data_IF_963458448914
#
_entry.id   IF_963458448914
#
_cell.length_a   1.000
_cell.length_b   1.000
_cell.length_c   1.000
_cell.angle_alpha   90.00
_cell.angle_beta   90.00
_cell.angle_gamma   90.00
#
_symmetry.space_group_name_H-M   'P 1'
#
loop_
_entity.id
_entity.type
_entity.pdbx_description
1 polymer ?
#
# COMPACT_ATOMS: atom_id res chain seq x y z
N UNK A 1 -4.51 -22.62 3.68
CA UNK A 1 -4.87 -21.26 4.53
C UNK A 1 -5.43 -20.60 4.13
N UNK A 2 -6.83 -20.51 4.11
CA UNK A 2 -7.75 -19.41 3.23
C UNK A 2 -7.82 -18.14 2.90
N UNK A 3 -6.96 -17.22 4.01
CA UNK A 3 -6.74 -15.78 3.64
C UNK A 3 -6.26 -15.57 2.61
N UNK A 4 -4.70 -16.40 2.16
CA UNK A 4 -3.92 -16.46 1.29
C UNK A 4 -4.44 -16.92 -0.10
N UNK A 5 -5.19 -17.54 0.25
CA UNK A 5 -6.22 -18.51 -1.00
C UNK A 5 -7.05 -16.90 -1.59
N UNK A 6 -7.55 -17.16 -0.71
CA UNK A 6 -8.83 -15.69 -0.73
C UNK A 6 -8.09 -14.15 -1.79
N UNK A 7 -7.11 -14.10 -1.00
CA UNK A 7 -6.19 -12.91 -1.99
C UNK A 7 -5.69 -13.33 -3.44
N UNK A 8 -5.33 -14.66 -3.23
CA UNK A 8 -4.44 -15.17 -4.47
C UNK A 8 -6.02 -15.03 -5.50
N UNK A 9 -6.29 -15.32 -5.29
CA UNK A 9 -8.38 -15.14 -6.17
C UNK A 9 -8.06 -13.58 -7.09
N UNK A 10 -7.80 -12.94 -6.13
CA UNK A 10 -7.98 -11.32 -6.43
C UNK A 10 -6.56 -10.67 -6.79
N UNK A 11 -5.57 -11.48 -6.67
CA UNK A 11 -3.69 -10.85 -6.95
C UNK A 11 -3.44 -11.63 -7.66
N UNK A 12 -3.86 -11.58 -9.31
CA UNK A 12 -3.48 -12.82 -10.19
C UNK A 12 -1.71 -12.47 -10.54
N UNK A 13 -1.12 -13.92 -10.57
CA UNK A 13 0.34 -13.76 -11.08
C UNK A 13 1.51 -13.27 -10.18
N UNK A 14 0.93 -13.52 -8.67
CA UNK A 14 1.96 -13.24 -7.87
C UNK A 14 1.78 -13.63 -6.88
N UNK A 15 1.28 -15.01 -6.58
CA UNK A 15 0.92 -16.25 -5.39
C UNK A 15 1.93 -15.98 -4.53
N UNK A 16 3.90 -15.73 -4.58
CA UNK A 16 4.91 -15.99 -3.65
C UNK A 16 4.50 -14.49 -2.85
N UNK A 17 4.59 -13.59 -3.70
CA UNK A 17 4.10 -12.14 -2.87
C UNK A 17 3.43 -12.23 -2.17
N UNK A 18 2.29 -12.93 -2.64
CA UNK A 18 0.77 -12.79 -1.95
C UNK A 18 1.11 -13.52 -0.35
N UNK A 19 1.84 -14.49 -0.43
CA UNK A 19 1.94 -15.46 0.14
C UNK A 19 3.02 -14.89 1.38
N UNK A 20 3.98 -14.05 1.05
CA UNK A 20 5.06 -13.81 1.75
C UNK A 20 4.35 -12.38 2.56
N UNK A 21 3.83 -11.52 1.89
CA UNK A 21 2.90 -10.70 2.42
C UNK A 21 2.29 -10.75 3.63
N UNK A 22 0.83 -11.96 3.41
CA UNK A 22 0.12 -12.63 4.37
C UNK A 22 0.88 -12.82 5.53
N UNK A 23 2.34 -13.57 5.16
CA UNK A 23 2.86 -14.16 6.16
C UNK A 23 3.53 -13.03 7.22
N UNK A 24 3.47 -11.74 6.95
CA UNK A 24 3.99 -10.54 7.39
C UNK A 24 3.08 -9.89 8.02
N UNK A 25 1.61 -9.65 7.48
CA UNK A 25 1.03 -9.47 8.70
C UNK A 25 0.32 -10.81 9.59
N UNK A 26 0.64 -11.70 9.13
CA UNK A 26 0.28 -12.92 10.54
C UNK A 26 1.37 -13.41 11.44
N UNK A 27 2.81 -12.70 11.17
CA UNK A 27 3.76 -13.27 12.08
C UNK A 27 3.32 -12.74 13.38
N UNK A 28 2.84 -11.54 13.88
CA UNK A 28 2.33 -11.24 15.14
C UNK A 28 1.34 -11.97 15.85
N UNK A 29 0.65 -12.52 15.10
CA UNK A 29 -0.45 -13.24 16.01
C UNK A 29 0.12 -14.65 16.10
N UNK A 30 1.23 -15.12 15.59
CA UNK A 30 1.97 -16.17 16.23
C UNK A 30 2.73 -16.24 17.22
N UNK A 31 3.86 -14.78 16.89
CA UNK A 31 4.71 -15.00 17.90
C UNK A 31 4.78 -13.61 18.90
N UNK A 32 3.47 -13.10 19.20
CA UNK A 32 3.13 -12.45 19.69
C UNK A 32 3.27 -10.67 19.39
N UNK A 33 2.86 -9.83 19.69
CA UNK A 33 3.59 -8.32 19.45
C UNK A 33 4.06 -7.78 20.80
N UNK A 34 4.80 -6.94 20.31
CA UNK A 34 5.93 -6.31 21.34
C UNK A 34 4.29 -5.99 21.97
N UNK A 35 4.80 -4.96 23.82
CA UNK A 35 4.04 -4.09 24.43
C UNK A 35 3.44 -2.76 23.58
N UNK A 36 2.67 -2.26 24.17
CA UNK A 36 1.02 -1.70 23.76
C UNK A 36 1.81 -0.29 22.81
N UNK A 37 3.16 0.35 22.69
CA UNK A 37 3.86 1.10 22.24
C UNK A 37 4.27 0.28 20.88
N UNK A 38 4.37 -0.46 20.73
CA UNK A 38 5.35 -1.22 19.75
C UNK A 38 4.10 -1.32 18.53
N UNK A 39 5.43 -1.50 17.11
CA UNK A 39 4.37 -1.48 16.37
C UNK A 39 4.15 -2.78 16.45
N UNK A 40 3.15 -3.65 15.93
CA UNK A 40 2.51 -4.75 15.40
C UNK A 40 3.46 -5.60 14.31
N UNK A 41 3.78 -4.76 13.38
CA UNK A 41 4.98 -5.18 12.41
C UNK A 41 5.03 -4.15 11.59
N UNK A 42 6.33 -4.14 11.05
CA UNK A 42 7.34 -3.52 10.15
C UNK A 42 7.21 -4.67 8.99
N UNK A 43 6.98 -4.18 7.34
CA UNK A 43 7.54 -4.65 6.30
C UNK A 43 7.84 -3.71 5.20
N UNK A 44 8.73 -4.58 4.08
CA UNK A 44 8.58 -3.65 2.61
C UNK A 44 8.33 -4.55 1.81
N UNK A 45 7.51 -4.12 0.65
CA UNK A 45 7.08 -4.23 -0.30
C UNK A 45 7.71 -3.65 -1.32
N UNK A 46 8.70 -4.82 -2.35
CA UNK A 46 9.45 -4.21 -3.43
C UNK A 46 8.76 -4.95 -4.58
N UNK A 47 9.18 -3.93 -5.53
CA UNK A 47 8.98 -4.25 -7.29
C UNK A 47 9.19 -3.21 -7.91
N UNK A 48 8.98 -3.22 -9.23
CA UNK A 48 8.94 -2.11 -10.50
C UNK A 48 7.64 -1.51 -10.27
N UNK A 49 7.05 -0.31 -10.59
CA UNK A 49 6.33 0.37 -10.85
C UNK A 49 4.97 -0.42 -11.63
N UNK A 50 4.07 -0.15 -11.07
CA UNK A 50 2.79 -0.99 -11.62
C UNK A 50 3.04 -2.81 -11.06
N UNK A 51 3.78 -3.20 -10.74
CA UNK A 51 3.77 -4.41 -10.37
C UNK A 51 2.69 -5.26 -9.18
N UNK A 52 1.96 -4.34 -8.76
CA UNK A 52 0.55 -4.69 -7.76
C UNK A 52 0.57 -4.53 -6.46
N UNK A 53 1.50 -3.75 -6.13
CA UNK A 53 2.37 -4.14 -3.91
C UNK A 53 0.98 -3.57 -3.56
N UNK A 54 0.39 -2.58 -3.99
CA UNK A 54 -0.39 -1.32 -3.34
C UNK A 54 -1.69 -1.93 -3.97
N UNK A 55 -2.26 -2.47 -5.10
CA UNK A 55 -3.27 -3.77 -5.42
C UNK A 55 -3.34 -4.37 -4.06
N UNK A 56 -2.02 -5.19 -3.80
CA UNK A 56 -1.95 -6.33 -2.74
C UNK A 56 -1.73 -6.36 -1.51
N UNK A 57 -1.35 -5.20 -1.38
CA UNK A 57 -1.71 -4.46 0.75
C UNK A 57 -2.91 -4.24 0.44
N UNK A 58 -3.74 -3.69 -0.20
CA UNK A 58 -5.63 -3.34 0.02
C UNK A 58 -6.31 -4.91 0.14
N UNK A 59 -6.23 -5.29 -0.81
CA UNK A 59 -7.08 -6.71 -0.93
C UNK A 59 -6.18 -7.76 0.44
N UNK A 60 -4.96 -7.71 0.79
CA UNK A 60 -4.56 -8.15 2.19
C UNK A 60 -5.20 -7.62 3.36
N UNK A 61 -5.75 -6.35 3.43
CA UNK A 61 -5.97 -5.43 4.54
C UNK A 61 -7.34 -5.87 4.58
N UNK A 62 -8.63 -5.99 3.56
CA UNK A 62 -9.15 -5.88 3.14
C UNK A 62 -9.96 -7.33 3.67
N UNK A 63 -9.34 -8.69 3.14
CA UNK A 63 -9.68 -9.69 3.98
C UNK A 63 -9.36 -10.00 4.88
N UNK A 64 -8.45 -9.46 5.99
CA UNK A 64 -8.05 -9.57 7.35
C UNK A 64 -9.21 -9.00 8.27
N UNK A 65 -9.48 -7.81 7.81
CA UNK A 65 -10.38 -6.80 8.63
C UNK A 65 -11.73 -7.81 8.23
N UNK A 66 -12.21 -8.72 7.19
CA UNK A 66 -13.53 -8.96 6.65
C UNK A 66 -13.27 -10.12 7.66
N UNK A 67 -12.29 -10.51 7.88
CA UNK A 67 -12.38 -11.76 8.94
C UNK A 67 -12.03 -11.99 10.69
N UNK A 68 -12.40 -10.26 10.80
CA UNK A 68 -11.84 -9.59 12.02
C UNK A 68 -10.52 -10.04 12.56
N UNK A 69 -9.69 -9.66 12.15
CA UNK A 69 -8.01 -9.67 12.02
C UNK A 69 -7.86 -8.17 12.52
N UNK A 70 -8.11 -7.34 11.79
CA UNK A 70 -8.22 -6.14 11.73
C UNK A 70 -9.33 -5.35 11.83
N UNK A 71 -9.14 -4.21 12.38
CA UNK A 71 -10.68 -3.08 13.32
C UNK A 71 -11.18 -2.70 11.92
N UNK A 72 -10.48 -2.73 11.15
CA UNK A 72 -11.11 -2.07 9.54
C UNK A 72 -10.12 -2.26 8.67
N UNK A 73 -10.51 -1.97 7.16
CA UNK A 73 -9.82 -1.72 5.53
C UNK A 73 -9.11 -0.73 5.10
N UNK A 74 -9.31 -0.11 6.51
CA UNK A 74 -8.56 1.84 6.38
C UNK A 74 -7.21 1.31 6.36
N UNK A 75 -6.51 1.82 5.41
CA UNK A 75 -4.83 2.51 5.16
C UNK A 75 -4.40 3.86 5.32
N UNK A 76 -4.09 4.16 6.24
CA UNK A 76 -3.02 5.55 6.42
C UNK A 76 -2.33 5.55 5.21
N UNK A 77 -2.26 6.53 4.26
CA UNK A 77 -1.32 6.81 3.30
C UNK A 77 -0.44 7.61 3.87
N UNK A 78 0.89 7.80 3.49
CA UNK A 78 1.72 8.91 3.89
C UNK A 78 2.63 8.72 2.44
N UNK A 79 2.58 10.23 1.60
CA UNK A 79 3.63 10.03 0.43
C UNK A 79 4.99 11.22 1.36
N UNK A 80 5.56 10.06 1.58
CA UNK A 80 6.97 11.00 2.29
C UNK A 80 7.79 11.97 1.22
N UNK A 81 7.87 12.23 0.02
CA UNK A 81 7.81 13.14 -1.33
C UNK A 81 7.42 14.44 -0.75
N UNK A 82 6.55 14.63 0.18
CA UNK A 82 5.91 16.28 0.69
C UNK A 82 7.37 16.30 1.79
N UNK A 83 8.42 15.55 2.19
CA UNK A 83 9.14 15.67 3.36
C UNK A 83 10.20 16.16 2.49
N UNK A 84 10.86 16.26 1.94
CA UNK A 84 12.00 16.34 1.27
C UNK A 84 13.42 17.22 2.22
N UNK A 85 13.03 17.65 3.00
CA UNK A 85 14.06 18.99 3.88
C UNK A 85 13.08 19.02 5.41
N UNK A 86 14.47 19.45 5.81
CA UNK A 86 13.91 19.87 7.72
C UNK A 86 13.01 20.55 7.75
N UNK A 87 13.20 21.57 7.10
CA UNK A 87 11.78 22.71 6.67
C UNK A 87 10.63 22.44 7.04
N UNK A 88 10.50 21.05 6.57
CA UNK A 88 8.88 20.26 6.67
C UNK A 88 8.35 19.43 7.92
N UNK A 89 9.69 19.94 9.05
CA UNK A 89 9.71 18.87 10.09
C UNK A 89 8.01 18.88 10.37
N UNK A 90 7.78 20.13 11.59
CA UNK A 90 6.07 20.33 11.68
C UNK A 90 5.39 19.55 10.57
N UNK A 91 5.21 19.88 9.44
CA UNK A 91 4.32 19.41 8.60
C UNK A 91 4.32 17.41 8.47
N UNK A 92 5.71 17.36 8.67
CA UNK A 92 5.71 15.68 8.72
C UNK A 92 5.27 14.91 10.20
N UNK A 93 5.89 15.88 11.00
CA UNK A 93 5.07 15.42 12.61
C UNK A 93 3.48 15.15 12.91
N UNK A 94 3.36 16.28 12.15
CA UNK A 94 1.30 16.86 11.86
C UNK A 94 0.77 15.12 11.38
N UNK A 95 1.27 15.15 9.96
CA UNK A 95 0.64 14.20 9.05
C UNK A 95 1.06 13.09 9.94
N UNK A 96 2.44 12.11 10.54
CA UNK A 96 2.78 11.30 11.11
C UNK A 96 1.71 11.05 12.02
N UNK A 97 1.88 11.94 12.85
CA UNK A 97 1.03 11.95 14.73
C UNK A 97 -0.59 11.30 14.29
N UNK A 98 -1.53 12.00 13.27
CA UNK A 98 -3.26 11.91 13.07
C UNK A 98 -3.07 10.42 12.55
N UNK A 99 -2.20 10.02 11.61
CA UNK A 99 -2.42 8.50 11.41
C UNK A 99 -2.29 7.28 12.70
N UNK A 100 -0.77 7.75 13.50
CA UNK A 100 -0.65 7.00 14.29
C UNK A 100 -1.80 6.72 15.72
N UNK A 101 -2.78 7.69 15.63
CA UNK A 101 -3.79 8.11 16.85
C UNK A 101 -5.19 7.47 16.23
N UNK A 102 -5.20 7.15 14.54
CA UNK A 102 -6.55 6.70 13.77
C UNK A 102 -7.08 5.74 13.68
N UNK A 103 -8.03 4.82 14.07
CA UNK A 103 -8.77 3.91 14.10
C UNK A 103 -7.86 2.33 13.05
N UNK A 104 -7.78 2.98 12.16
CA UNK A 104 -6.65 2.65 10.98
C UNK A 104 -5.80 1.59 11.72
N UNK A 105 -5.37 0.08 11.37
CA UNK A 105 -3.87 -0.90 11.82
C UNK A 105 -2.92 -0.60 11.24
N UNK A 106 -3.26 0.21 9.71
CA UNK A 106 -1.97 0.29 8.89
C UNK A 106 -1.74 1.06 8.20
N UNK A 107 -0.77 2.17 8.49
CA UNK A 107 0.31 2.97 7.58
C UNK A 107 1.21 2.89 6.53
N UNK A 108 0.56 3.10 5.22
CA UNK A 108 1.38 2.93 4.62
C UNK A 108 2.45 3.91 3.88
N UNK A 109 3.90 4.09 3.09
CA UNK A 109 4.40 4.90 3.36
C UNK A 109 5.06 4.82 1.89
N UNK A 110 4.97 5.59 1.00
CA UNK A 110 5.42 5.76 -0.72
C UNK A 110 6.93 6.78 -0.50
N UNK A 111 7.59 6.62 -1.32
CA UNK A 111 8.96 7.37 -1.50
C UNK A 111 9.26 7.57 -0.74
N UNK A 112 9.93 6.75 -0.18
CA UNK A 112 10.81 6.58 1.19
C UNK A 112 12.37 7.72 1.06
N UNK A 113 12.62 7.36 -0.50
CA UNK A 113 14.51 7.82 -0.93
C UNK A 113 14.17 9.09 -0.93
N UNK A 114 12.43 10.10 -0.83
CA UNK A 114 12.63 11.12 -1.45
C UNK A 114 12.46 12.03 -0.36
N UNK A 115 12.59 11.69 0.99
CA UNK A 115 12.09 11.98 2.29
C UNK A 115 13.82 12.31 2.93
N UNK A 116 13.71 13.24 3.43
CA UNK A 116 14.87 13.69 4.58
C UNK A 116 15.12 12.69 5.43
N UNK A 117 16.66 12.75 5.54
CA UNK A 117 17.26 11.34 6.17
C UNK A 117 17.06 11.65 7.75
N UNK A 118 16.51 12.72 8.08
CA UNK A 118 16.05 12.87 9.33
C UNK A 118 14.86 12.17 9.97
N UNK A 119 14.34 12.67 8.74
CA UNK A 119 12.76 11.74 9.15
C UNK A 119 12.35 10.09 8.71
N UNK A 120 13.24 9.85 7.77
CA UNK A 120 13.93 8.44 7.71
C UNK A 120 14.24 7.45 8.63
N UNK A 121 14.96 8.54 9.46
CA UNK A 121 15.73 7.74 10.68
C UNK A 121 14.73 7.97 11.85
N UNK A 122 13.62 8.91 11.55
CA UNK A 122 12.34 8.90 12.43
C UNK A 122 12.02 7.30 12.70
N UNK A 123 11.22 7.55 11.24
CA UNK A 123 10.27 6.69 11.18
C UNK A 123 11.14 4.93 11.16
N UNK A 124 12.40 4.93 10.79
CA UNK A 124 12.66 3.23 11.16
C UNK A 124 13.06 3.34 12.51
N UNK A 125 13.23 4.18 13.11
CA UNK A 125 13.37 4.29 14.45
C UNK A 125 12.00 3.52 15.45
N UNK A 126 10.89 4.63 15.01
CA UNK A 126 9.79 4.28 15.32
C UNK A 126 8.93 2.63 14.84
N UNK A 127 9.30 2.28 13.84
CA UNK A 127 9.00 1.46 13.26
C UNK A 127 9.49 -0.20 13.79
N UNK A 128 10.84 0.20 14.22
CA UNK A 128 11.68 -1.08 15.02
C UNK A 128 11.80 -1.03 16.82
N UNK A 129 12.00 -0.32 17.17
CA UNK A 129 11.70 0.54 18.67
C UNK A 129 10.54 0.84 19.32
N UNK A 130 9.49 1.03 18.21
CA UNK A 130 7.97 1.56 19.04
C UNK A 130 7.73 2.84 19.28
N UNK A 131 8.66 3.40 19.88
CA UNK A 131 8.91 4.77 20.50
C UNK A 131 10.23 5.74 19.30
N UNK A 132 9.59 7.27 19.64
CA UNK A 132 10.21 7.97 19.35
C UNK A 132 10.28 9.21 20.13
N UNK A 133 11.62 9.77 20.77
CA UNK A 133 11.59 10.97 21.66
C UNK A 133 11.60 12.17 20.62
N UNK A 134 10.39 12.82 21.00
CA UNK A 134 10.60 14.30 20.11
C UNK A 134 11.85 15.22 21.07
N UNK A 135 12.75 16.17 19.81
CA UNK A 135 13.43 17.25 20.00
C UNK A 135 12.71 18.03 20.62
N UNK A 136 11.18 18.60 20.56
CA UNK A 136 10.72 19.80 21.46
C UNK A 136 9.27 19.17 21.66
N UNK A 137 8.43 19.67 22.41
CA UNK A 137 7.29 19.35 23.07
C UNK A 137 6.03 20.17 22.21
N UNK A 138 5.20 19.02 22.42
CA UNK A 138 3.98 19.55 21.05
C UNK A 138 2.60 19.63 22.34
N UNK A 139 1.85 20.50 21.89
CA UNK A 139 0.49 20.46 22.25
C UNK A 139 -0.55 20.16 21.18
N UNK A 140 -1.61 19.58 21.93
CA UNK A 140 -3.02 19.65 20.71
C UNK A 140 -3.75 20.23 21.10
N UNK A 141 -3.85 21.90 19.49
CA UNK A 141 -4.89 22.65 19.82
C UNK A 141 -5.93 22.68 18.48
N UNK A 142 -6.74 21.98 18.71
CA UNK A 142 -8.02 21.71 17.73
C UNK A 142 -7.72 20.88 16.35
N UNK A 143 -6.26 19.51 16.81
CA UNK A 143 -5.95 18.59 16.08
C UNK A 143 -4.62 18.83 15.52
N UNK A 144 -4.38 20.10 15.77
CA UNK A 144 -2.93 20.88 15.46
C UNK A 144 -1.62 20.61 16.61
N UNK A 145 -0.88 20.09 15.97
CA UNK A 145 0.42 20.00 16.86
C UNK A 145 1.00 21.53 17.04
N UNK A 146 1.06 21.67 18.39
CA UNK A 146 1.70 23.17 18.17
C UNK A 146 3.17 22.69 19.26
N UNK A 147 4.08 23.69 18.96
CA UNK A 147 4.91 23.43 19.56
C UNK A 147 5.57 24.43 20.40
N UNK A 148 5.93 23.69 21.76
CA UNK A 148 5.53 24.48 22.77
C UNK A 148 7.13 24.25 23.42
N UNK A 149 8.36 23.95 22.47
CA UNK A 149 9.71 24.26 23.37
C UNK A 149 9.94 23.03 24.20
N UNK A 150 10.52 23.22 25.17
CA UNK A 150 10.68 22.85 26.64
C UNK A 150 9.62 23.32 28.11
N UNK A 151 8.35 23.49 27.39
CA UNK A 151 7.58 24.06 28.30
C UNK A 151 6.98 22.87 29.43
N UNK A 152 6.80 22.57 30.24
CA UNK A 152 5.97 21.57 31.17
C UNK A 152 4.62 21.98 31.11
N UNK A 153 4.30 21.76 30.11
CA UNK A 153 2.30 21.65 29.81
C UNK A 153 2.56 19.82 30.69
N UNK A 154 1.12 19.80 31.23
CA UNK A 154 0.61 18.72 31.96
C UNK A 154 0.14 17.93 30.03
N UNK A 155 0.23 18.48 29.45
CA UNK A 155 -0.43 17.99 27.88
C UNK A 155 0.44 17.64 27.05
N UNK A 156 1.47 17.47 27.52
CA UNK A 156 2.69 17.79 26.18
C UNK A 156 3.40 16.67 25.96
N UNK A 157 3.25 16.41 24.38
CA UNK A 157 3.77 15.18 24.06
C UNK A 157 4.73 15.60 23.49
N UNK A 158 5.79 14.61 24.08
CA UNK A 158 7.21 14.23 24.59
C UNK A 158 7.96 13.07 23.46
N UNK A 159 6.51 12.36 22.84
CA UNK A 159 7.01 11.27 22.04
C UNK A 159 6.21 10.53 20.78
N UNK A 160 6.70 10.04 20.00
CA UNK A 160 5.72 9.47 19.32
C UNK A 160 5.64 7.40 19.50
N UNK A 161 4.68 6.92 19.78
CA UNK A 161 4.44 5.70 19.53
C UNK A 161 3.47 4.97 18.85
N UNK A 162 4.35 3.80 18.30
CA UNK A 162 3.81 3.23 17.05
C UNK A 162 2.74 2.38 17.21
N UNK A 163 2.27 2.36 18.32
CA UNK A 163 0.42 2.06 18.88
C UNK A 163 0.01 0.72 18.75
N UNK A 164 0.76 0.00 18.19
CA UNK A 164 0.09 -1.62 17.52
C UNK A 164 0.20 -1.50 16.15
N UNK A 165 0.54 -0.69 15.11
CA UNK A 165 0.19 -0.14 14.25
C UNK A 165 1.49 -1.23 13.44
N UNK A 166 0.69 -1.42 12.06
CA UNK A 166 1.69 -1.62 10.82
C UNK A 166 2.10 -0.54 10.10
N UNK A 167 3.40 -0.75 9.79
CA UNK A 167 4.26 -0.08 9.05
C UNK A 167 4.97 -0.46 7.72
N UNK A 168 4.19 -0.08 6.60
CA UNK A 168 4.17 -0.95 5.26
C UNK A 168 4.77 0.56 4.67
N UNK A 169 6.43 -0.01 3.78
CA UNK A 169 6.84 0.31 3.27
C UNK A 169 6.88 -0.08 1.80
N UNK A 170 7.06 1.00 0.30
CA UNK A 170 7.27 0.22 -0.96
C UNK A 170 8.73 1.06 -1.71
N UNK A 171 8.73 0.35 -2.06
CA UNK A 171 10.47 0.39 -2.86
C UNK A 171 10.19 -0.19 -4.17
N UNK A 172 10.80 0.54 -5.30
CA UNK A 172 11.29 -0.30 -6.17
C UNK A 172 12.38 -0.74 -6.52
N UNK A 173 13.17 -0.46 -5.52
CA UNK A 173 14.78 -1.15 -5.72
C UNK A 173 15.01 -2.50 -5.95
N UNK A 174 15.88 -3.25 -6.29
CA UNK A 174 16.39 -4.30 -6.02
C UNK A 174 17.09 -4.96 -5.18
N UNK A 175 17.58 -5.82 -4.42
CA UNK A 175 18.33 -6.07 -3.36
C UNK A 175 19.31 -5.62 -3.26
N UNK A 176 20.39 -5.22 -4.05
CA UNK A 176 21.70 -4.71 -4.02
C UNK A 176 21.69 -2.91 -3.24
N UNK A 177 20.43 -2.55 -3.91
CA UNK A 177 19.94 -1.29 -4.05
C UNK A 177 19.50 -0.59 -2.42
N UNK A 178 18.54 -1.61 -2.02
CA UNK A 178 18.24 -1.61 -0.60
C UNK A 178 18.58 -1.03 0.63
N UNK A 179 19.90 -1.68 1.04
CA UNK A 179 20.97 -1.14 2.18
C UNK A 179 20.96 0.27 1.86
N UNK A 180 21.20 0.88 0.57
CA UNK A 180 21.46 2.20 0.29
C UNK A 180 20.10 3.22 0.02
N UNK A 181 19.23 2.68 0.16
CA UNK A 181 17.70 3.65 0.09
C UNK A 181 17.22 3.44 1.82
N UNK A 182 17.25 2.66 2.24
CA UNK A 182 17.15 2.48 3.53
C UNK A 182 17.77 2.62 5.01
N UNK A 183 18.79 1.83 4.45
CA UNK A 183 19.86 1.94 5.72
C UNK A 183 20.43 0.44 6.02
N UNK A 184 20.84 -0.05 6.10
CA UNK A 184 21.62 -1.57 6.12
C UNK A 184 20.93 -2.07 7.47
N UNK A 185 20.93 -0.77 8.37
CA UNK A 185 20.27 -1.32 10.00
C UNK A 185 18.89 -1.76 9.99
N UNK A 186 18.24 -0.64 9.00
CA UNK A 186 16.90 -1.21 8.68
C UNK A 186 16.46 -2.22 8.11
N UNK A 187 17.08 -2.29 6.96
CA UNK A 187 16.94 -3.56 6.37
C UNK A 187 16.69 -5.14 7.07
N UNK A 188 17.95 -5.07 7.83
CA UNK A 188 18.62 -6.14 8.60
C UNK A 188 16.90 -6.33 9.52
N UNK A 189 16.82 -5.26 9.94
CA UNK A 189 15.58 -5.23 10.95
C UNK A 189 14.61 -5.92 10.50
N UNK A 190 14.20 -5.72 8.91
CA UNK A 190 12.93 -6.28 8.03
C UNK A 190 13.49 -6.98 7.57
N UNK A 191 14.37 -7.80 7.53
CA UNK A 191 15.02 -9.48 6.62
C UNK A 191 13.64 -10.58 6.67
N UNK A 192 13.06 -10.51 7.41
CA UNK A 192 11.74 -11.51 7.45
C UNK A 192 11.07 -10.96 7.02
N UNK A 193 10.32 -10.13 6.29
CA UNK A 193 9.60 -9.07 5.88
C UNK A 193 9.38 -8.08 4.87
N UNK A 194 10.21 -8.58 4.08
CA UNK A 194 10.82 -7.74 2.82
C UNK A 194 10.01 -9.06 2.08
N UNK A 195 9.07 -8.57 1.31
CA UNK A 195 8.11 -9.26 -0.05
C UNK A 195 8.53 -8.33 -0.98
N UNK A 196 8.45 -9.75 -2.27
CA UNK A 196 9.59 -9.02 -3.20
C UNK A 196 8.15 -9.64 -4.61
N UNK A 197 7.34 -8.68 -5.34
CA UNK A 197 7.07 -9.38 -6.54
C UNK A 197 7.53 -9.83 -7.88
N UNK A 198 7.06 -10.73 -8.44
CA UNK A 198 7.71 -11.74 -9.14
C UNK A 198 7.44 -10.70 -10.99
N UNK A 199 8.53 -11.22 -11.85
CA UNK A 199 7.73 -11.03 -13.10
C UNK A 199 6.85 -11.44 -13.75
N UNK A 200 5.55 -10.59 -14.25
CA UNK A 200 4.25 -11.22 -14.72
C UNK A 200 4.97 -12.39 -15.81
N UNK A 201 4.01 -13.55 -15.92
CA UNK A 201 4.54 -14.22 -16.81
C UNK A 201 3.16 -13.77 -18.29
N UNK A 202 3.34 -13.99 -19.48
CA UNK A 202 2.30 -13.79 -20.51
C UNK A 202 1.20 -14.61 -20.20
N UNK A 203 0.83 -15.66 -19.21
CA UNK A 203 -0.08 -16.38 -19.19
C UNK A 203 -1.03 -15.48 -17.86
N UNK A 204 -0.16 -15.29 -16.98
CA UNK A 204 -0.66 -14.81 -16.06
C UNK A 204 -1.18 -13.04 -16.54
N UNK A 205 -0.44 -12.45 -17.32
CA UNK A 205 -1.10 -11.14 -18.22
C UNK A 205 -2.32 -11.40 -19.08
N UNK A 206 -2.49 -12.52 -19.74
CA UNK A 206 -3.68 -13.67 -20.10
C UNK A 206 -4.87 -13.36 -19.43
N UNK A 207 -4.45 -14.17 -18.15
CA UNK A 207 -5.60 -14.33 -17.01
C UNK A 207 -5.89 -12.57 -16.39
N UNK A 208 -5.17 -11.88 -16.31
CA UNK A 208 -5.80 -10.33 -16.16
C UNK A 208 -6.51 -9.50 -17.38
N UNK A 209 -5.74 -9.38 -18.39
CA UNK A 209 -6.77 -9.36 -18.92
C UNK A 209 -8.08 -10.09 -19.51
N UNK A 210 -8.03 -11.29 -19.46
CA UNK A 210 -9.04 -12.12 -19.75
C UNK A 210 -10.16 -11.26 -18.10
N UNK A 211 -9.95 -11.41 -17.13
CA UNK A 211 -10.52 -10.83 -16.05
C UNK A 211 -10.82 -9.61 -16.10
N UNK A 212 -10.43 -8.52 -16.70
CA UNK A 212 -10.54 -7.39 -16.89
C UNK A 212 -11.87 -6.90 -18.15
N UNK A 213 -11.45 -8.06 -19.20
CA UNK A 213 -12.75 -8.13 -19.99
C UNK A 213 -14.04 -8.79 -20.04
N UNK A 214 -13.94 -9.92 -19.12
CA UNK A 214 -15.11 -10.26 -18.30
C UNK A 214 -15.65 -9.32 -17.43
N UNK A 215 -15.72 -8.38 -16.75
CA UNK A 215 -16.17 -7.66 -15.97
C UNK A 215 -16.57 -6.49 -17.00
N UNK A 216 -16.38 -5.94 -18.10
CA UNK A 216 -16.37 -5.08 -18.97
C UNK A 216 -18.07 -5.86 -19.37
N UNK A 217 -17.72 -7.27 -19.89
CA UNK A 217 -19.15 -7.83 -20.23
C UNK A 217 -20.01 -8.04 -19.41
N UNK A 218 -19.71 -8.08 -18.09
CA UNK A 218 -21.18 -8.58 -17.03
C UNK A 218 -22.02 -7.20 -16.89
N UNK A 219 -20.56 -5.90 -16.62
CA UNK A 219 -20.99 -4.45 -16.65
C UNK A 219 -22.08 -4.10 -17.94
N UNK A 220 -21.66 -4.30 -19.23
CA UNK A 220 -22.77 -3.99 -20.15
C UNK A 220 -23.71 -4.96 -20.45
N UNK A 221 -23.86 -6.60 -19.88
CA UNK A 221 -25.25 -6.75 -19.76
C UNK A 221 -25.82 -6.77 -18.71
N UNK A 222 -25.53 -6.10 -17.37
CA UNK A 222 -26.37 -5.64 -16.85
C UNK A 222 -26.64 -4.13 -16.63
N UNK A 223 -26.17 -3.27 -16.99
CA UNK A 223 -26.49 -2.13 -17.65
C UNK A 223 -27.23 -1.66 -18.43
N UNK A 224 -26.69 -2.00 -19.43
CA UNK A 224 -27.38 -2.08 -21.03
C UNK A 224 -28.07 -3.36 -21.73
N UNK A 225 -28.24 -4.43 -21.14
CA UNK A 225 -28.78 -5.75 -21.63
C UNK A 225 -27.74 -5.96 -22.81
N UNK A 226 -26.77 -5.64 -23.06
CA UNK A 226 -26.29 -5.96 -24.26
C UNK A 226 -25.10 -7.36 -23.73
N UNK A 227 -25.20 -8.01 -24.59
CA UNK A 227 -23.88 -9.46 -24.86
C UNK A 227 -22.98 -9.16 -25.60
N UNK A 228 -21.93 -9.18 -25.04
CA UNK A 228 -20.57 -8.86 -25.64
C UNK A 228 -19.72 -10.49 -25.97
N UNK A 229 -19.54 -10.35 -27.19
CA UNK A 229 -18.57 -11.12 -27.58
C UNK A 229 -17.49 -10.91 -27.84
N UNK A 230 -16.51 -10.89 -27.48
CA UNK A 230 -14.65 -10.14 -27.30
C UNK A 230 -14.30 -11.56 -27.55
N UNK A 231 -13.13 -11.40 -29.12
CA UNK A 231 -11.81 -12.60 -29.80
C UNK A 231 -10.94 -12.46 -29.10
N UNK A 232 -9.89 -13.74 -28.51
CA UNK A 232 -8.81 -13.62 -28.37
C UNK A 232 -7.59 -12.60 -28.46
N UNK A 233 -7.66 -12.09 -29.78
CA UNK A 233 -7.10 -10.55 -29.69
C UNK A 233 -6.98 -9.33 -29.42
N UNK A 234 -8.51 -9.17 -29.02
CA UNK A 234 -8.97 -7.93 -27.87
C UNK A 234 -8.06 -8.63 -26.58
N UNK A 235 -8.12 -9.88 -26.24
CA UNK A 235 -7.78 -9.81 -25.19
C UNK A 235 -5.61 -9.65 -24.93
N UNK A 236 -5.02 -10.35 -26.03
CA UNK A 236 -3.66 -10.41 -26.54
C UNK A 236 -3.37 -8.53 -26.34
N UNK A 237 -4.44 -8.03 -27.23
CA UNK A 237 -4.06 -6.54 -27.22
C UNK A 237 -3.73 -5.86 -25.59
N UNK A 238 -4.96 -5.90 -24.85
CA UNK A 238 -4.72 -5.76 -23.61
C UNK A 238 -3.89 -6.19 -22.85
N UNK A 239 -3.40 -7.58 -23.06
CA UNK A 239 -2.50 -8.32 -21.88
C UNK A 239 -1.11 -7.47 -22.69
N UNK A 240 -1.17 -7.06 -23.85
CA UNK A 240 0.09 -6.77 -24.29
C UNK A 240 0.24 -5.14 -23.63
N UNK A 241 -0.44 -4.52 -22.97
CA UNK A 241 -0.78 -2.82 -22.39
C UNK A 241 0.67 -2.99 -21.42
N UNK A 242 0.66 -4.06 -20.81
CA UNK A 242 1.67 -4.44 -19.32
C UNK A 242 3.04 -4.02 -20.08
N UNK A 243 3.66 -4.12 -21.07
CA UNK A 243 4.76 -3.70 -21.66
C UNK A 243 4.89 -1.90 -21.39
N UNK A 244 3.56 -1.06 -21.62
CA UNK A 244 3.62 -0.13 -21.75
C UNK A 244 3.67 1.06 -20.70
N UNK A 245 4.20 1.80 -20.06
CA UNK A 245 4.42 2.55 -18.88
C UNK A 245 3.48 2.82 -17.93
N UNK A 246 3.72 1.97 -17.01
CA UNK A 246 2.80 1.72 -15.86
C UNK A 246 2.24 0.76 -15.46
N UNK A 247 2.80 -0.23 -15.86
CA UNK A 247 3.00 -1.76 -15.80
C UNK A 247 1.04 -2.45 -15.90
N UNK A 248 0.94 -3.02 -14.43
CA UNK A 248 -0.66 -2.69 -14.73
C UNK A 248 -1.74 -2.34 -14.53
N UNK A 249 -1.17 -0.90 -13.87
CA UNK A 249 -2.02 0.45 -14.47
C UNK A 249 -2.25 0.68 -16.33
N UNK A 250 -1.31 0.12 -16.91
CA UNK A 250 -1.37 0.53 -18.82
C UNK A 250 -3.14 -0.07 -19.28
N UNK A 251 -2.99 -1.48 -18.33
CA UNK A 251 -4.20 -2.82 -18.90
C UNK A 251 -5.02 -2.86 -18.43
N UNK A 252 -5.19 -1.51 -16.69
CA UNK A 252 -6.33 -1.36 -16.23
C UNK A 252 -7.02 0.35 -17.11
N UNK A 253 -6.06 1.34 -17.28
CA UNK A 253 -6.15 2.43 -18.14
C UNK A 253 -6.99 2.23 -19.66
N UNK A 254 -6.50 0.98 -20.39
CA UNK A 254 -7.08 -0.09 -21.39
C UNK A 254 -8.28 -0.13 -21.57
N UNK A 255 -8.35 -1.22 -20.31
CA UNK A 255 -9.30 -1.29 -19.93
C UNK A 255 -10.65 -0.22 -20.03
N UNK A 256 -10.49 0.89 -19.21
CA UNK A 256 -11.11 1.94 -19.25
C UNK A 256 -11.49 2.50 -20.46
N UNK A 257 -10.67 2.60 -21.09
CA UNK A 257 -10.99 2.91 -22.58
C UNK A 257 -11.99 2.64 -23.57
N UNK A 258 -11.77 1.16 -23.29
CA UNK A 258 -12.82 0.32 -24.20
C UNK A 258 -14.11 0.70 -23.28
N UNK A 259 -13.96 0.37 -21.96
CA UNK A 259 -15.65 0.72 -21.46
C UNK A 259 -16.35 1.96 -22.06
N UNK A 260 -15.16 3.21 -21.87
CA UNK A 260 -16.12 4.53 -22.20
C UNK A 260 -16.19 4.41 -23.63
N UNK A 261 -15.84 3.99 -24.80
CA UNK A 261 -15.76 3.72 -26.00
C UNK A 261 -17.13 2.94 -26.19
N UNK A 262 -17.37 1.52 -25.33
CA UNK A 262 -18.77 0.98 -25.24
C UNK A 262 -19.74 1.94 -24.74
N UNK A 263 -19.58 2.59 -24.06
CA UNK A 263 -20.88 3.56 -24.01
C UNK A 263 -20.99 4.89 -24.26
N UNK A 264 -19.91 5.58 -25.28
CA UNK A 264 -20.73 6.33 -25.89
C UNK A 264 -21.10 5.59 -27.39
N UNK A 265 -20.61 4.15 -27.68
CA UNK A 265 -22.01 3.69 -28.69
C UNK A 265 -23.03 3.15 -28.42
N UNK A 266 -23.13 2.68 -26.85
CA UNK A 266 -24.93 2.65 -26.87
C UNK A 266 -25.37 4.38 -26.68
N UNK A 267 -25.26 5.19 -25.99
CA UNK A 267 -25.38 6.62 -26.36
C UNK A 267 -26.00 6.89 -27.66
N UNK A 268 -25.02 6.36 -28.28
CA UNK A 268 -24.97 7.01 -29.78
C UNK A 268 -26.19 6.14 -30.56
N UNK A 269 -26.36 4.99 -30.12
CA UNK A 269 -27.38 3.76 -30.99
C UNK A 269 -29.00 3.90 -30.24
N UNK A 270 -29.25 4.84 -29.02
CA UNK A 270 -29.99 4.69 -28.42
C UNK A 270 -30.59 6.78 -28.15
N UNK A 271 -31.22 6.32 -30.03
CA UNK A 271 -32.03 8.06 -29.73
C UNK A 271 -33.26 7.80 -29.22
N UNK A 272 -32.43 8.45 -27.98
CA UNK A 272 -33.93 8.83 -26.84
C UNK A 272 -35.28 9.68 -27.36
#
# INVERSE_FOLDING_TARGET
>A
DGLADAVRAQVLGQDDFVAAVVKAFRRPFVMGSGGPSQARGAMLLCGPSGSGRHYTLRCVVAEMAARGLLPSDAIEQIDLSLYPGPAQEKLFLQDLYAPLRAPAAVLAFDHYEACAPAFRTMLATLATQGQLALASRYVLQRGILVDVGTALAPDAIGELQAGGKYFVFFSEQDESALAGAFGAKFVDALAGDICRTVPFTPESLAAVAARELNFLAETARRRCGLRLSMGADLRDWLAGQYGKAGGMRAIRRAADRLFRALAEYVLSADPA
#
